data_IF_023325349787
#
_entry.id   IF_023325349787
#
_cell.length_a   1.000
_cell.length_b   1.000
_cell.length_c   1.000
_cell.angle_alpha   90.00
_cell.angle_beta   90.00
_cell.angle_gamma   90.00
#
_symmetry.space_group_name_H-M   'P 1'
#
loop_
_entity.id
_entity.type
_entity.pdbx_description
1 polymer ?
#
# COMPACT_ATOMS: atom_id res chain seq x y z
N UNK A 1 -10.63 -33.83 -11.17
CA UNK A 1 -12.00 -33.94 -9.90
C UNK A 1 -12.43 -35.17 -9.37
N UNK A 2 -12.10 -35.60 -7.92
CA UNK A 2 -12.46 -36.30 -7.49
C UNK A 2 -14.09 -36.54 -7.48
N UNK A 3 -15.01 -37.15 -8.31
CA UNK A 3 -16.46 -37.07 -8.00
C UNK A 3 -16.84 -38.06 -6.63
N UNK A 4 -16.11 -38.18 -6.22
CA UNK A 4 -15.78 -39.06 -5.17
C UNK A 4 -16.21 -38.79 -3.56
N UNK A 5 -16.23 -37.33 -3.57
CA UNK A 5 -16.17 -36.34 -2.23
C UNK A 5 -17.07 -36.56 -1.12
N UNK A 6 -17.43 -38.06 -0.78
CA UNK A 6 -17.98 -38.01 0.46
C UNK A 6 -18.42 -37.00 1.58
N UNK A 7 -19.04 -36.14 2.85
CA UNK A 7 -18.84 -35.67 3.44
C UNK A 7 -17.83 -36.03 4.16
N UNK A 8 -17.41 -37.35 4.89
CA UNK A 8 -16.84 -37.91 5.44
C UNK A 8 -15.29 -37.46 5.42
N UNK A 9 -15.17 -37.82 3.92
CA UNK A 9 -13.70 -37.18 3.48
C UNK A 9 -13.38 -36.11 3.09
N UNK A 10 -14.79 -34.86 2.90
CA UNK A 10 -14.16 -33.35 3.33
C UNK A 10 -13.63 -33.37 4.27
N UNK A 11 -14.61 -33.74 5.47
CA UNK A 11 -14.29 -33.25 6.91
C UNK A 11 -12.86 -33.72 7.54
N UNK A 12 -12.14 -34.81 6.85
CA UNK A 12 -11.22 -35.60 7.21
C UNK A 12 -9.89 -35.04 6.73
N UNK A 13 -9.99 -34.43 5.44
CA UNK A 13 -8.96 -33.30 4.91
C UNK A 13 -9.16 -32.33 5.25
N UNK A 14 -10.26 -31.87 5.74
CA UNK A 14 -10.12 -30.23 6.43
C UNK A 14 -9.45 -30.34 8.03
N UNK A 15 -9.90 -31.66 8.43
CA UNK A 15 -8.97 -31.99 10.21
C UNK A 15 -7.73 -32.17 9.58
N UNK A 16 -7.58 -33.10 8.44
CA UNK A 16 -5.69 -32.83 8.50
C UNK A 16 -4.93 -31.84 7.73
N UNK A 17 -5.30 -30.36 7.53
CA UNK A 17 -5.16 -29.52 7.21
C UNK A 17 -4.90 -28.57 8.11
N UNK A 18 -5.99 -28.59 8.87
CA UNK A 18 -5.82 -27.54 9.63
C UNK A 18 -4.79 -28.11 10.85
N UNK A 19 -4.90 -29.52 11.51
CA UNK A 19 -3.72 -30.07 12.01
C UNK A 19 -2.20 -30.17 11.95
N UNK A 20 -2.06 -29.86 10.26
CA UNK A 20 -0.85 -29.75 10.21
C UNK A 20 -0.08 -28.45 10.08
N UNK A 21 0.89 -28.17 11.03
CA UNK A 21 1.91 -27.59 11.57
C UNK A 21 1.87 -26.36 10.47
N UNK A 22 2.35 -27.02 9.15
CA UNK A 22 2.98 -25.99 7.81
C UNK A 22 1.86 -25.54 7.34
N UNK A 23 0.37 -25.54 7.83
CA UNK A 23 -0.56 -25.23 7.35
C UNK A 23 -1.06 -23.89 8.23
N UNK A 24 -0.95 -22.52 7.91
CA UNK A 24 -1.44 -20.83 8.54
C UNK A 24 -2.82 -20.84 8.40
N UNK A 25 -3.71 -21.33 7.42
CA UNK A 25 -5.07 -21.07 6.97
C UNK A 25 -4.94 -21.70 6.00
N UNK A 26 -7.11 -22.39 6.10
CA UNK A 26 -7.49 -23.10 5.15
C UNK A 26 -8.71 -22.46 4.34
N UNK A 27 -8.62 -22.07 3.15
CA UNK A 27 -10.06 -21.82 2.67
C UNK A 27 -10.77 -23.10 1.95
N UNK A 28 -11.55 -23.62 2.42
CA UNK A 28 -12.68 -24.42 2.43
C UNK A 28 -13.50 -24.42 0.91
N UNK A 29 -13.82 -24.93 -0.15
CA UNK A 29 -14.47 -24.56 -1.61
C UNK A 29 -15.79 -25.82 -1.55
N UNK A 30 -17.05 -25.44 -1.34
CA UNK A 30 -17.68 -26.21 -2.25
C UNK A 30 -18.44 -26.29 -2.76
N UNK A 31 -18.22 -26.99 -4.43
CA UNK A 31 -18.98 -26.76 -5.40
C UNK A 31 -20.28 -27.46 -5.54
N UNK A 32 -21.06 -27.22 -6.11
CA UNK A 32 -22.78 -27.61 -6.23
C UNK A 32 -22.58 -28.83 -6.49
N UNK A 33 -22.97 -30.17 -6.37
CA UNK A 33 -22.95 -31.24 -6.27
C UNK A 33 -24.37 -32.28 -5.71
N UNK A 34 -24.65 -33.19 -6.52
CA UNK A 34 -26.07 -34.10 -6.01
C UNK A 34 -25.39 -34.81 -5.03
N UNK A 35 -24.06 -35.42 -4.30
CA UNK A 35 -23.86 -36.50 -3.41
C UNK A 35 -24.05 -35.74 -1.91
N UNK A 36 -23.68 -34.57 -1.53
CA UNK A 36 -23.68 -33.73 -0.55
C UNK A 36 -24.23 -32.54 -0.54
N UNK A 37 -25.12 -33.11 0.83
CA UNK A 37 -26.17 -31.67 1.22
C UNK A 37 -25.17 -30.87 1.39
N UNK A 38 -25.07 -29.50 0.91
CA UNK A 38 -24.10 -28.39 1.06
C UNK A 38 -24.69 -28.25 3.22
N UNK A 39 -26.09 -27.70 3.24
CA UNK A 39 -26.47 -27.53 4.69
C UNK A 39 -25.85 -28.25 5.69
N UNK A 40 -26.14 -30.02 5.56
CA UNK A 40 -25.33 -30.52 6.49
C UNK A 40 -23.97 -30.66 6.73
N UNK A 41 -23.26 -30.87 5.44
CA UNK A 41 -21.36 -30.65 5.66
C UNK A 41 -21.43 -29.28 5.87
N UNK A 42 -22.11 -28.29 6.33
CA UNK A 42 -22.11 -26.64 6.68
C UNK A 42 -21.88 -26.75 8.18
N UNK A 43 -22.51 -27.81 8.48
CA UNK A 43 -23.28 -27.95 9.82
C UNK A 43 -21.91 -28.72 10.64
N UNK A 44 -20.96 -30.26 10.17
CA UNK A 44 -20.34 -30.78 10.60
C UNK A 44 -18.73 -29.67 10.15
N UNK A 45 -18.83 -28.97 9.74
CA UNK A 45 -17.69 -27.76 9.35
C UNK A 45 -17.53 -27.18 10.39
N UNK A 46 -18.91 -26.42 10.81
CA UNK A 46 -19.12 -25.43 12.50
C UNK A 46 -18.72 -26.45 13.15
N UNK A 47 -19.10 -27.54 13.47
CA UNK A 47 -18.95 -28.07 14.88
C UNK A 47 -16.87 -28.67 14.96
N UNK A 48 -16.52 -28.91 13.57
CA UNK A 48 -14.57 -29.21 13.95
C UNK A 48 -14.46 -27.46 14.10
N UNK A 49 -14.76 -27.13 13.31
CA UNK A 49 -14.44 -25.41 13.65
C UNK A 49 -14.30 -24.64 14.96
N UNK A 50 -14.73 -25.06 16.26
CA UNK A 50 -15.06 -24.79 17.45
C UNK A 50 -14.17 -25.23 18.27
N UNK A 51 -13.36 -26.27 17.50
CA UNK A 51 -11.95 -26.47 18.28
C UNK A 51 -10.40 -26.06 17.88
N UNK A 52 -10.61 -25.47 16.44
CA UNK A 52 -9.49 -25.03 15.70
C UNK A 52 -9.22 -23.55 16.18
N UNK A 53 -7.70 -23.69 16.26
CA UNK A 53 -7.00 -22.22 16.57
C UNK A 53 -6.42 -21.70 15.05
N UNK A 54 -6.34 -22.27 13.73
CA UNK A 54 -6.16 -21.80 12.59
C UNK A 54 -7.58 -21.02 12.68
N UNK A 55 -7.25 -19.83 11.49
CA UNK A 55 -8.43 -19.50 10.68
C UNK A 55 -9.03 -20.27 9.41
N UNK A 56 -10.22 -20.06 9.57
CA UNK A 56 -10.87 -20.86 8.13
C UNK A 56 -11.73 -20.00 7.37
N UNK A 57 -12.30 -20.13 5.97
CA UNK A 57 -12.72 -19.61 4.97
C UNK A 57 -13.02 -20.27 4.52
N UNK A 58 -14.93 -20.00 4.14
CA UNK A 58 -15.57 -21.10 3.47
C UNK A 58 -16.29 -19.99 2.13
N UNK A 59 -16.21 -20.96 0.47
CA UNK A 59 -16.74 -20.69 -0.22
C UNK A 59 -18.26 -21.88 -0.78
N UNK A 60 -18.90 -21.12 -0.04
CA UNK A 60 -20.27 -22.68 -0.56
C UNK A 60 -21.01 -22.42 -1.81
N UNK A 61 -20.89 -22.75 -2.89
CA UNK A 61 -21.23 -21.93 -4.37
C UNK A 61 -22.42 -22.96 -4.17
N UNK A 62 -23.12 -21.72 -5.10
CA UNK A 62 -25.11 -21.83 -5.24
C UNK A 62 -25.70 -20.86 -4.45
N UNK A 63 -26.69 -20.97 -4.78
CA UNK A 63 -28.56 -20.34 -4.36
C UNK A 63 -28.92 -20.98 -3.31
N UNK A 64 -29.84 -21.41 -3.69
CA UNK A 64 -31.07 -21.78 -2.32
C UNK A 64 -30.38 -22.90 -1.42
N UNK A 65 -29.57 -24.33 -1.81
CA UNK A 65 -29.18 -25.02 -0.97
C UNK A 65 -28.35 -24.65 -0.21
N UNK A 66 -27.30 -23.69 -1.00
CA UNK A 66 -26.08 -23.29 -0.16
C UNK A 66 -26.27 -22.32 1.11
N UNK A 67 -27.09 -21.56 0.32
CA UNK A 67 -28.14 -20.52 1.37
C UNK A 67 -28.00 -20.58 2.62
N UNK A 68 -28.37 -21.81 3.50
CA UNK A 68 -28.94 -22.40 4.75
C UNK A 68 -27.07 -22.63 5.47
N UNK A 69 -26.31 -23.21 5.07
CA UNK A 69 -24.82 -23.57 5.23
C UNK A 69 -24.08 -22.53 5.43
N UNK A 70 -24.49 -21.48 4.05
CA UNK A 70 -23.65 -20.17 4.25
C UNK A 70 -24.45 -19.07 5.76
N UNK A 71 -25.55 -19.43 6.25
CA UNK A 71 -26.27 -18.47 7.14
C UNK A 71 -26.15 -19.55 8.71
N UNK A 72 -25.27 -21.02 8.52
CA UNK A 72 -24.88 -21.38 9.95
C UNK A 72 -23.31 -20.95 10.45
N UNK A 73 -22.64 -20.96 8.73
CA UNK A 73 -21.49 -20.26 8.94
C UNK A 73 -21.29 -18.76 9.40
N UNK A 74 -22.42 -17.78 9.14
CA UNK A 74 -22.48 -16.76 9.30
C UNK A 74 -22.80 -16.38 11.20
N UNK A 75 -23.76 -17.48 11.49
CA UNK A 75 -23.81 -17.63 13.07
C UNK A 75 -22.88 -17.93 13.72
N UNK A 76 -21.87 -19.13 13.28
CA UNK A 76 -20.70 -19.21 13.61
C UNK A 76 -19.26 -18.18 13.77
N UNK A 77 -19.98 -17.23 13.30
CA UNK A 77 -18.51 -16.03 12.64
C UNK A 77 -17.59 -17.07 11.79
N UNK A 78 -17.69 -17.68 11.06
CA UNK A 78 -16.73 -17.93 9.74
C UNK A 78 -16.93 -17.64 8.85
N UNK A 79 -16.45 -16.21 8.07
CA UNK A 79 -16.66 -16.09 6.70
C UNK A 79 -16.61 -17.09 5.41
N UNK A 80 -17.60 -16.46 4.80
CA UNK A 80 -18.16 -17.28 3.85
C UNK A 80 -18.53 -15.98 2.93
N UNK A 81 -18.47 -17.02 2.02
CA UNK A 81 -18.22 -16.70 0.39
C UNK A 81 -19.10 -17.16 -1.33
N UNK A 82 -19.91 -16.70 -1.84
CA UNK A 82 -20.40 -17.23 -2.63
C UNK A 82 -19.67 -18.24 -3.95
N UNK A 83 -18.61 -17.43 -4.36
CA UNK A 83 -17.83 -17.47 -5.55
C UNK A 83 -16.67 -17.77 -4.75
N UNK A 84 -15.83 -18.49 -5.80
CA UNK A 84 -14.16 -18.53 -5.66
C UNK A 84 -13.49 -17.66 -5.73
N UNK A 85 -13.93 -16.47 -6.74
CA UNK A 85 -12.53 -15.36 -6.68
C UNK A 85 -12.64 -14.52 -5.49
N UNK A 86 -13.89 -14.35 -5.50
CA UNK A 86 -14.16 -13.65 -4.13
C UNK A 86 -13.59 -14.25 -2.64
N UNK A 87 -13.36 -15.19 -2.37
CA UNK A 87 -13.11 -16.32 -1.59
C UNK A 87 -11.91 -15.98 -1.52
N UNK A 88 -11.12 -15.91 -2.59
CA UNK A 88 -9.59 -16.23 -2.91
C UNK A 88 -9.02 -14.65 -2.72
N UNK A 89 -9.53 -13.97 -3.06
CA UNK A 89 -9.41 -12.40 -2.69
C UNK A 89 -9.59 -11.99 -1.31
N UNK A 90 -10.53 -12.46 -0.62
CA UNK A 90 -10.71 -12.32 0.42
C UNK A 90 -9.48 -12.69 1.46
N UNK A 91 -9.07 -14.35 0.83
CA UNK A 91 -8.31 -14.55 1.37
C UNK A 91 -6.77 -14.36 0.93
N UNK A 92 -6.33 -13.82 0.32
CA UNK A 92 -5.28 -13.21 -0.59
C UNK A 92 -5.27 -11.94 0.32
N UNK A 93 -5.94 -11.11 0.99
CA UNK A 93 -6.07 -10.39 1.50
C UNK A 93 -5.88 -10.12 2.79
N UNK A 94 -5.74 -10.97 3.06
CA UNK A 94 -5.65 -11.57 5.12
C UNK A 94 -4.02 -11.97 5.02
N UNK A 95 -4.06 -12.84 3.93
CA UNK A 95 -2.21 -13.63 4.15
C UNK A 95 -1.48 -11.74 3.87
N UNK A 96 -1.88 -10.88 3.22
CA UNK A 96 -1.17 -9.57 2.60
C UNK A 96 -1.18 -8.93 4.35
N UNK A 97 -2.62 -8.89 4.82
CA UNK A 97 -2.36 -8.11 6.00
C UNK A 97 -1.51 -8.51 6.94
N UNK A 98 -1.79 -9.65 6.96
CA UNK A 98 -0.24 -10.38 8.40
C UNK A 98 1.34 -10.53 7.73
N UNK A 99 0.87 -10.19 6.58
CA UNK A 99 2.10 -9.78 5.79
C UNK A 99 3.29 -8.56 6.46
N UNK A 100 2.47 -7.33 5.95
CA UNK A 100 2.63 -6.58 6.36
C UNK A 100 2.70 -6.39 7.51
N UNK A 101 1.94 -6.69 8.56
CA UNK A 101 2.15 -6.13 9.90
C UNK A 101 3.35 -7.05 10.28
N UNK A 102 3.75 -7.96 10.23
CA UNK A 102 4.98 -8.46 10.40
C UNK A 102 6.59 -7.11 10.08
N UNK A 103 6.01 -6.96 8.54
CA UNK A 103 7.04 -5.87 8.25
C UNK A 103 7.11 -4.79 8.58
N UNK A 104 5.59 -3.87 9.02
CA UNK A 104 5.61 -2.48 10.26
C UNK A 104 6.12 -3.01 11.65
N UNK A 105 6.43 -4.52 12.00
CA UNK A 105 7.36 -4.46 13.53
C UNK A 105 8.82 -4.51 12.95
N UNK A 106 9.13 -4.51 12.10
CA UNK A 106 11.01 -4.97 11.63
C UNK A 106 11.11 -3.50 11.71
N UNK A 107 11.67 -2.94 12.50
CA UNK A 107 12.35 -1.84 12.72
C UNK A 107 13.03 -1.37 11.91
N UNK A 108 12.78 -0.22 10.72
CA UNK A 108 13.82 0.38 9.91
C UNK A 108 15.21 0.30 10.03
N UNK A 109 16.05 -0.21 9.45
CA UNK A 109 17.43 0.39 10.05
C UNK A 109 17.35 2.09 10.06
N UNK A 110 17.73 2.18 11.34
CA UNK A 110 18.15 3.83 11.55
C UNK A 110 18.37 4.43 10.54
N UNK A 111 18.17 5.74 9.48
CA UNK A 111 18.30 6.19 8.46
C UNK A 111 19.74 6.92 9.16
N UNK A 112 21.27 5.77 9.32
CA UNK A 112 22.55 6.11 9.98
C UNK A 112 23.12 7.45 9.41
N UNK A 113 22.82 7.67 8.39
CA UNK A 113 23.22 8.89 7.40
C UNK A 113 22.26 10.25 7.64
N UNK A 114 20.87 9.92 8.07
CA UNK A 114 20.18 11.80 8.95
C UNK A 114 21.61 12.48 9.74
N UNK A 115 22.40 12.54 9.00
CA UNK A 115 23.12 14.15 9.92
C UNK A 115 22.04 14.88 9.76
N UNK A 116 21.46 15.49 11.02
CA UNK A 116 20.50 16.47 11.04
C UNK A 116 21.17 17.77 10.88
N UNK A 117 20.57 18.30 9.98
CA UNK A 117 20.27 19.75 9.36
C UNK A 117 21.19 20.54 10.00
N UNK A 118 21.98 20.71 9.66
CA UNK A 118 22.20 22.46 9.59
C UNK A 118 21.29 23.23 9.32
N UNK A 119 20.56 24.07 9.84
CA UNK A 119 19.68 24.41 9.34
C UNK A 119 20.29 25.73 8.22
N UNK A 120 19.47 26.10 7.19
CA UNK A 120 19.74 27.15 6.65
C UNK A 120 19.10 28.09 7.38
N UNK A 121 19.58 29.33 7.61
CA UNK A 121 19.89 30.55 8.37
C UNK A 121 18.06 30.65 7.71
N UNK A 122 17.64 31.08 6.68
CA UNK A 122 16.51 31.23 6.12
C UNK A 122 15.50 30.18 6.29
N UNK A 123 15.78 29.12 7.00
CA UNK A 123 14.52 28.04 6.71
C UNK A 123 14.06 28.28 7.96
N UNK A 124 14.81 28.34 8.86
CA UNK A 124 13.93 28.40 10.24
C UNK A 124 12.35 30.27 9.89
N UNK A 125 13.30 31.13 9.00
CA UNK A 125 12.63 32.40 9.23
C UNK A 125 11.50 32.30 7.86
N UNK A 126 11.50 31.48 7.15
CA UNK A 126 10.42 30.81 6.27
C UNK A 126 9.21 29.79 7.20
N UNK A 127 10.09 29.22 8.13
CA UNK A 127 8.62 28.37 8.39
C UNK A 127 7.86 29.57 9.52
N UNK A 128 8.29 30.44 10.37
CA UNK A 128 8.27 31.50 11.23
C UNK A 128 7.06 32.44 10.58
N UNK A 129 7.69 33.05 9.26
CA UNK A 129 6.61 33.96 8.42
C UNK A 129 6.69 33.39 6.89
N UNK A 130 5.45 33.04 6.75
CA UNK A 130 4.83 32.56 5.35
C UNK A 130 5.19 33.63 4.02
N UNK A 131 6.28 33.60 3.80
CA UNK A 131 6.14 34.78 2.85
C UNK A 131 6.88 34.00 1.19
N UNK A 132 6.41 34.56 0.34
CA UNK A 132 6.16 34.61 -0.96
C UNK A 132 8.15 34.56 -1.31
N UNK A 133 8.93 32.63 -1.25
CA UNK A 133 10.33 33.60 -1.63
C UNK A 133 10.45 33.33 -2.98
N UNK A 134 12.36 34.60 -3.18
CA UNK A 134 12.37 34.73 -4.37
C UNK A 134 13.11 33.26 -5.08
N UNK A 135 13.02 33.18 -6.32
CA UNK A 135 13.71 32.15 -7.07
C UNK A 135 14.94 31.63 -6.26
N UNK A 136 16.39 32.36 -5.72
CA UNK A 136 17.26 32.19 -5.36
C UNK A 136 16.80 31.55 -3.53
N UNK A 137 15.83 32.20 -3.00
CA UNK A 137 15.46 32.09 -1.59
C UNK A 137 15.53 30.65 -1.11
N UNK A 138 14.51 30.17 -2.61
CA UNK A 138 13.64 28.93 -2.75
C UNK A 138 14.40 27.66 -3.13
N UNK A 139 15.75 27.78 -3.89
CA UNK A 139 16.50 27.24 -4.36
C UNK A 139 17.46 26.72 -3.26
N UNK A 140 18.04 28.35 -2.09
CA UNK A 140 18.87 27.70 -1.15
C UNK A 140 18.16 27.01 -0.49
N UNK A 141 17.35 27.23 0.34
CA UNK A 141 16.17 26.12 1.06
C UNK A 141 16.23 24.97 0.66
N UNK A 142 15.92 24.32 -0.60
CA UNK A 142 15.48 23.23 -1.27
C UNK A 142 17.68 22.16 -1.37
N UNK A 143 18.43 23.31 -1.90
CA UNK A 143 19.65 22.66 -1.56
C UNK A 143 19.75 22.50 -0.34
N UNK A 144 19.87 22.91 0.74
CA UNK A 144 19.82 22.63 2.46
C UNK A 144 19.29 21.45 2.46
N UNK A 145 18.28 20.99 1.73
CA UNK A 145 17.21 19.17 1.81
C UNK A 145 18.25 18.66 0.79
N UNK A 146 19.50 18.51 0.36
CA UNK A 146 20.03 18.13 -0.67
C UNK A 146 19.39 17.98 -1.81
N UNK A 147 17.86 18.73 -2.00
CA UNK A 147 17.45 18.53 -3.47
C UNK A 147 18.30 19.10 -4.40
N UNK A 148 18.91 18.20 -5.36
CA UNK A 148 19.40 18.64 -6.68
C UNK A 148 18.71 20.31 -7.40
N UNK A 149 18.85 21.31 -7.48
CA UNK A 149 18.87 22.70 -7.77
C UNK A 149 20.15 23.19 -8.99
N UNK A 150 19.50 24.21 -9.96
CA UNK A 150 20.18 24.32 -11.02
C UNK A 150 21.04 25.60 -10.34
N UNK A 151 22.05 25.90 -10.16
CA UNK A 151 22.97 27.40 -9.68
C UNK A 151 22.25 28.32 -10.62
N UNK A 152 21.67 29.23 -9.50
CA UNK A 152 21.14 30.78 -9.77
C UNK A 152 22.04 32.31 -9.20
N UNK A 153 21.83 33.05 -10.09
CA UNK A 153 22.49 34.34 -9.47
C UNK A 153 21.71 35.46 -10.04
N UNK A 154 21.32 36.27 -9.31
CA UNK A 154 20.57 37.54 -9.41
C UNK A 154 21.93 38.43 -10.37
N UNK A 155 21.15 38.77 -11.39
CA UNK A 155 22.52 40.31 -11.89
C UNK A 155 21.38 41.58 -11.67
N UNK A 156 22.21 42.80 -11.19
CA UNK A 156 21.80 43.64 -10.74
C UNK A 156 21.81 44.89 -11.83
N UNK A 157 22.83 44.45 -12.49
CA UNK A 157 23.09 45.32 -14.06
C UNK A 157 23.47 44.53 -15.41
N UNK A 158 23.50 45.25 -16.44
CA UNK A 158 23.64 44.41 -17.51
C UNK A 158 25.43 44.18 -18.00
N UNK A 159 26.03 44.88 -17.07
CA UNK A 159 27.24 44.43 -16.86
C UNK A 159 27.91 43.63 -16.09
N UNK A 160 27.20 43.10 -14.75
CA UNK A 160 27.32 42.05 -13.96
C UNK A 160 26.63 40.64 -14.60
N UNK A 161 25.71 41.02 -15.41
CA UNK A 161 24.87 39.61 -16.02
C UNK A 161 26.12 38.42 -16.73
N UNK A 162 26.98 39.83 -17.41
CA UNK A 162 27.78 39.63 -18.75
C UNK A 162 28.71 39.07 -17.92
N UNK A 163 29.41 38.90 -17.30
CA UNK A 163 30.53 38.35 -16.11
C UNK A 163 30.52 37.38 -15.57
N UNK A 164 28.76 37.45 -14.57
CA UNK A 164 28.37 36.30 -14.22
C UNK A 164 28.14 34.89 -15.44
N UNK A 165 27.75 34.98 -16.02
CA UNK A 165 27.52 34.09 -17.98
C UNK A 165 28.64 33.48 -17.86
N UNK A 166 29.90 34.63 -18.18
CA UNK A 166 31.24 34.11 -18.64
C UNK A 166 32.23 33.58 -17.17
N UNK A 167 31.57 33.59 -16.25
CA UNK A 167 32.22 32.18 -15.62
C UNK A 167 31.95 31.17 -15.20
N UNK A 168 30.19 30.74 -15.57
CA UNK A 168 29.27 29.95 -15.36
C UNK A 168 29.72 28.92 -16.91
N UNK A 169 30.16 29.76 -18.34
CA UNK A 169 30.47 29.33 -19.38
C UNK A 169 28.97 28.66 -20.26
N UNK A 170 29.34 29.46 -21.54
CA UNK A 170 27.85 29.31 -22.12
C UNK A 170 27.61 27.69 -22.90
N UNK A 171 26.48 26.98 -22.82
CA UNK A 171 25.19 27.66 -23.13
C UNK A 171 24.36 27.10 -22.36
N UNK A 172 23.54 27.83 -21.25
CA UNK A 172 22.26 27.59 -20.79
C UNK A 172 21.46 27.87 -19.49
N UNK A 173 22.66 28.61 -18.66
CA UNK A 173 21.54 29.13 -17.97
C UNK A 173 20.47 30.18 -17.55
N UNK A 174 19.59 30.61 -17.23
CA UNK A 174 18.40 31.20 -17.00
C UNK A 174 18.98 32.23 -15.95
N UNK A 175 19.35 33.74 -17.15
CA UNK A 175 19.72 34.77 -15.37
C UNK A 175 18.32 35.34 -15.87
N UNK A 176 18.19 35.84 -14.10
CA UNK A 176 17.02 36.42 -13.57
C UNK A 176 17.34 38.15 -13.40
N UNK A 177 16.66 39.11 -13.89
CA UNK A 177 16.62 40.10 -13.20
C UNK A 177 16.63 40.90 -12.37
N UNK A 178 16.88 41.56 -11.37
CA UNK A 178 16.93 41.86 -9.89
C UNK A 178 15.60 42.59 -8.96
N UNK A 179 14.66 43.20 -10.71
CA UNK A 179 13.53 44.22 -10.63
C UNK A 179 12.26 43.27 -10.47
N UNK A 180 11.65 42.71 -9.45
CA UNK A 180 9.81 42.13 -9.18
C UNK A 180 8.77 42.37 -10.31
N UNK A 181 9.19 43.01 -10.77
CA UNK A 181 7.99 44.12 -11.35
C UNK A 181 7.71 43.57 -13.10
N UNK A 182 8.51 42.60 -13.74
CA UNK A 182 8.36 42.22 -15.08
C UNK A 182 8.42 41.45 -16.13
N UNK A 183 7.41 40.44 -15.01
CA UNK A 183 7.07 38.80 -15.45
C UNK A 183 6.37 39.10 -15.92
N UNK A 184 5.95 39.44 -17.36
CA UNK A 184 4.78 39.29 -18.50
C UNK A 184 5.13 38.05 -18.56
N UNK A 185 3.90 36.55 -18.56
CA UNK A 185 3.98 35.83 -19.25
C UNK A 185 4.25 35.18 -20.93
N UNK A 186 5.08 34.96 -21.95
CA UNK A 186 4.94 35.57 -23.28
C UNK A 186 4.15 34.06 -24.05
N UNK A 187 3.11 34.01 -23.09
CA UNK A 187 1.86 33.42 -23.77
C UNK A 187 0.99 33.13 -23.41
N UNK A 188 0.35 34.61 -24.84
CA UNK A 188 -1.20 34.87 -24.61
C UNK A 188 -1.17 35.63 -26.43
N UNK A 189 -1.49 34.77 -26.89
CA UNK A 189 -2.31 35.16 -28.11
C UNK A 189 -3.41 34.39 -28.10
#
# INVERSE_FOLDING_TARGET
MLFDSSPERFIAALTTCIDDPEVDAVLAILSPNTLVSPSELARSVTAVTQQMTKPLLTCWMGESEAREGRALFAQARIPTFRTPENAVVAFAFMVNWVRNQKLLQETPPALTSYQGRSPCARCGQAVAEPQILTLPEAKSVLAAFHIPVSPTYVASSASEAVSIANQLGYPGERLYPASPEKLKPPFAT
#
